data_IF_702566844891
#
_entry.id   IF_702566844891
#
_cell.length_a   1.000
_cell.length_b   1.000
_cell.length_c   1.000
_cell.angle_alpha   90.00
_cell.angle_beta   90.00
_cell.angle_gamma   90.00
#
_symmetry.space_group_name_H-M   'P 1'
#
loop_
_entity.id
_entity.type
_entity.pdbx_description
1 polymer ?
#
# COMPACT_ATOMS: atom_id res chain seq x y z
N UNK A 1 -20.35 -4.86 22.20
CA UNK A 1 -19.48 -4.30 21.32
C UNK A 1 -19.63 -4.73 19.64
N UNK A 2 -19.71 -3.70 18.93
CA UNK A 2 -19.95 -4.41 17.23
C UNK A 2 -18.91 -4.99 17.04
N UNK A 3 -17.95 -5.04 16.76
CA UNK A 3 -16.78 -5.58 16.58
C UNK A 3 -16.86 -7.64 17.16
N UNK A 4 -17.53 -7.40 17.72
CA UNK A 4 -17.41 -9.00 18.38
C UNK A 4 -18.45 -9.34 17.68
N UNK A 5 -19.63 -8.91 17.11
CA UNK A 5 -20.29 -9.71 16.39
C UNK A 5 -20.26 -9.90 14.96
N UNK A 6 -19.08 -9.37 14.02
CA UNK A 6 -18.35 -9.42 12.77
C UNK A 6 -18.22 -10.81 12.71
N UNK A 7 -18.37 -11.43 11.56
CA UNK A 7 -17.17 -12.61 11.27
C UNK A 7 -15.73 -12.26 11.20
N UNK A 8 -15.21 -13.58 12.04
CA UNK A 8 -13.86 -13.23 12.71
C UNK A 8 -13.16 -14.40 11.47
N UNK A 9 -12.10 -13.84 11.26
CA UNK A 9 -10.96 -14.61 10.15
C UNK A 9 -9.95 -14.62 11.00
N UNK A 10 -8.92 -15.68 11.14
CA UNK A 10 -7.77 -16.42 11.93
C UNK A 10 -7.03 -14.69 11.66
N UNK A 11 -5.99 -14.45 12.62
CA UNK A 11 -4.82 -13.01 12.30
C UNK A 11 -4.19 -13.62 11.23
N UNK A 12 -3.50 -12.76 10.45
CA UNK A 12 -2.67 -12.61 9.17
C UNK A 12 -1.36 -12.04 10.02
N UNK A 13 -0.47 -12.52 9.47
CA UNK A 13 1.20 -12.38 10.03
C UNK A 13 1.98 -12.43 8.88
N UNK A 14 2.89 -11.29 8.37
CA UNK A 14 3.63 -11.17 7.60
C UNK A 14 4.67 -10.57 8.56
N UNK A 15 5.97 -11.31 8.30
CA UNK A 15 7.01 -10.92 9.05
C UNK A 15 8.52 -10.69 8.38
N UNK A 16 9.12 -9.96 8.99
CA UNK A 16 10.28 -9.49 8.53
C UNK A 16 9.99 -8.51 7.08
N UNK A 17 8.60 -7.52 7.04
CA UNK A 17 8.74 -6.81 5.96
C UNK A 17 9.64 -5.85 5.81
N UNK A 18 10.87 -5.35 6.95
CA UNK A 18 11.31 -4.39 6.82
C UNK A 18 13.09 -4.64 6.51
N UNK A 19 12.51 -6.12 6.23
CA UNK A 19 14.47 -6.96 6.22
C UNK A 19 14.37 -7.66 4.96
N UNK A 20 13.12 -7.08 4.25
CA UNK A 20 12.96 -8.10 2.61
C UNK A 20 12.09 -9.31 2.78
N UNK A 21 11.22 -9.79 3.69
CA UNK A 21 10.05 -10.21 3.96
C UNK A 21 8.94 -10.63 2.57
N UNK A 22 9.00 -9.55 2.07
CA UNK A 22 7.85 -9.78 0.45
C UNK A 22 8.63 -10.47 -0.63
N UNK A 23 9.80 -10.62 -0.28
CA UNK A 23 10.62 -11.55 -1.60
C UNK A 23 9.94 -12.79 -1.82
N UNK A 24 9.32 -13.51 -0.50
CA UNK A 24 8.70 -14.49 -1.19
C UNK A 24 6.97 -14.85 -1.13
N UNK A 25 6.40 -13.41 -0.90
CA UNK A 25 5.18 -13.31 -1.45
C UNK A 25 4.68 -13.43 -2.88
N UNK A 26 3.73 -14.54 -3.13
CA UNK A 26 2.84 -14.34 -4.31
C UNK A 26 2.49 -12.97 -5.00
N UNK A 27 2.88 -12.09 -5.52
CA UNK A 27 2.47 -10.63 -5.77
C UNK A 27 1.87 -10.93 -7.15
N UNK A 28 0.82 -10.37 -7.32
CA UNK A 28 -0.07 -10.17 -8.85
C UNK A 28 0.23 -8.99 -9.54
N UNK A 29 -0.67 -8.78 -10.74
CA UNK A 29 -0.45 -7.65 -12.01
C UNK A 29 -1.22 -6.62 -11.12
N UNK A 30 -1.38 -5.63 -10.59
CA UNK A 30 -2.36 -4.04 -10.16
C UNK A 30 -2.03 -3.32 -11.69
N UNK A 31 -1.17 -3.08 -11.63
CA UNK A 31 -1.25 -1.90 -12.47
C UNK A 31 0.27 -1.90 -13.27
N UNK A 32 0.34 -1.37 -14.38
CA UNK A 32 1.36 -1.25 -15.33
C UNK A 32 2.58 -0.90 -14.23
N UNK A 33 3.56 -1.96 -14.13
CA UNK A 33 4.60 -1.66 -13.41
C UNK A 33 4.35 -1.92 -11.47
N UNK A 34 3.17 -2.18 -11.54
CA UNK A 34 2.53 -2.38 -10.17
C UNK A 34 1.78 -3.72 -9.75
N UNK A 35 2.62 -4.32 -8.75
CA UNK A 35 1.69 -5.58 -8.09
C UNK A 35 1.48 -5.10 -7.15
N UNK A 36 0.88 -6.27 -6.83
CA UNK A 36 -0.51 -6.21 -5.35
C UNK A 36 0.23 -8.10 -4.65
N UNK A 37 0.09 -7.75 -3.49
CA UNK A 37 -0.39 -9.04 -2.52
C UNK A 37 -1.35 -8.56 -1.43
N UNK A 38 -2.91 -8.93 -1.71
CA UNK A 38 -3.74 -8.89 -0.78
C UNK A 38 -3.28 -9.59 0.74
N UNK A 39 -3.42 -8.88 1.61
CA UNK A 39 -3.80 -9.49 2.69
C UNK A 39 -4.82 -9.16 3.69
N UNK A 40 -5.67 -8.68 3.36
CA UNK A 40 -7.54 -8.53 3.58
C UNK A 40 -8.10 -7.89 2.21
N UNK A 41 -9.08 -8.06 2.20
CA UNK A 41 -10.11 -7.67 1.09
C UNK A 41 -10.97 -7.25 1.49
N UNK A 42 -12.02 -6.26 1.07
CA UNK A 42 -12.86 -5.90 1.60
C UNK A 42 -12.77 -4.23 2.03
N UNK A 43 -13.74 -3.76 2.87
CA UNK A 43 -14.05 -2.29 3.74
C UNK A 43 -13.07 -2.29 5.14
N UNK A 44 -11.89 -1.83 5.69
CA UNK A 44 -10.89 -1.55 4.94
C UNK A 44 -10.47 -2.74 4.01
N UNK A 45 -9.51 -2.66 3.00
CA UNK A 45 -8.86 -3.62 2.51
C UNK A 45 -7.37 -3.13 3.03
N UNK A 46 -6.62 -4.15 2.95
CA UNK A 46 -5.25 -4.09 3.25
C UNK A 46 -4.05 -5.16 2.22
N UNK A 47 -3.23 -4.00 1.90
CA UNK A 47 -2.44 -5.04 0.98
C UNK A 47 -0.65 -4.46 1.12
N UNK A 48 -0.16 -5.30 0.15
CA UNK A 48 1.01 -4.79 -0.25
C UNK A 48 1.27 -4.47 -1.85
N UNK A 49 1.99 -3.31 -1.94
CA UNK A 49 2.01 -2.92 -3.51
C UNK A 49 3.43 -2.89 -3.51
N UNK A 50 3.90 -3.77 -4.80
CA UNK A 50 5.34 -3.50 -5.23
C UNK A 50 5.33 -2.45 -6.84
N UNK A 51 6.36 -1.02 -6.61
CA UNK A 51 6.82 -0.82 -7.57
C UNK A 51 7.51 -1.04 -8.25
N UNK A 52 7.86 -1.15 -9.55
CA UNK A 52 9.03 -1.43 -10.22
C UNK A 52 9.66 0.38 -10.27
N UNK A 53 10.84 0.59 -10.48
CA UNK A 53 11.73 1.37 -10.81
C UNK A 53 11.14 2.62 -11.92
N UNK A 54 10.40 3.47 -12.04
CA UNK A 54 9.90 4.26 -12.40
C UNK A 54 8.76 4.08 -13.06
N UNK A 55 7.52 3.54 -12.07
CA UNK A 55 6.05 3.16 -12.13
C UNK A 55 5.38 4.19 -11.55
N UNK A 56 4.50 4.05 -12.16
CA UNK A 56 3.71 5.02 -12.11
C UNK A 56 2.25 4.73 -11.48
N UNK A 57 1.31 5.89 -11.07
CA UNK A 57 -0.32 5.21 -10.84
C UNK A 57 -0.87 6.46 -11.10
N UNK A 58 -1.58 6.85 -12.19
CA UNK A 58 -1.98 8.23 -12.45
C UNK A 58 -3.05 8.51 -11.56
N UNK A 59 -3.50 9.58 -11.73
CA UNK A 59 -4.32 10.37 -10.35
C UNK A 59 -5.27 10.46 -10.42
N UNK A 60 -5.46 9.89 -9.10
CA UNK A 60 -6.93 9.19 -8.67
C UNK A 60 -7.39 9.97 -7.06
N UNK A 61 -8.48 9.88 -6.89
CA UNK A 61 -9.19 10.70 -6.07
C UNK A 61 -9.66 9.49 -4.91
N UNK A 62 -9.20 10.12 -3.53
CA UNK A 62 -9.54 9.17 -2.65
C UNK A 62 -10.94 8.95 -2.07
N UNK A 63 -11.87 7.81 -1.95
CA UNK A 63 -13.17 8.15 -2.19
C UNK A 63 -13.34 7.63 -0.49
N UNK A 64 -12.29 7.22 0.41
CA UNK A 64 -12.20 6.65 1.50
C UNK A 64 -10.87 7.59 2.51
N UNK A 65 -10.39 7.08 3.42
CA UNK A 65 -9.08 7.38 3.92
C UNK A 65 -7.71 6.41 3.04
N UNK A 66 -6.96 6.23 2.73
CA UNK A 66 -6.45 5.60 2.48
C UNK A 66 -4.35 6.25 3.04
N UNK A 67 -4.06 4.92 3.98
CA UNK A 67 -2.84 5.11 4.78
C UNK A 67 -2.09 4.14 3.94
N UNK A 68 -0.40 4.74 4.06
CA UNK A 68 0.35 3.94 3.19
C UNK A 68 2.05 4.47 4.14
N UNK A 69 2.56 2.96 4.09
CA UNK A 69 3.95 3.17 5.07
C UNK A 69 5.08 2.98 4.04
N UNK A 70 5.43 3.37 3.81
CA UNK A 70 6.72 2.81 2.89
C UNK A 70 7.80 2.00 3.48
N UNK A 71 8.23 0.55 3.00
CA UNK A 71 8.67 -0.32 4.21
C UNK A 71 10.22 -0.97 3.30
N UNK A 72 10.04 -0.20 2.18
CA UNK A 72 11.45 -0.44 1.50
C UNK A 72 11.52 0.68 0.22
N UNK A 73 12.67 1.36 -0.49
CA UNK A 73 12.64 2.29 -1.34
C UNK A 73 11.92 3.60 -0.98
N UNK A 74 11.53 4.15 -1.66
CA UNK A 74 10.86 5.84 -2.26
C UNK A 74 9.52 5.81 -2.91
N UNK A 75 8.66 6.53 -2.29
CA UNK A 75 7.21 6.81 -3.29
C UNK A 75 7.30 8.24 -2.75
N UNK A 76 6.59 8.72 -4.56
CA UNK A 76 6.40 10.12 -5.05
C UNK A 76 5.30 10.77 -4.97
N UNK A 77 5.14 11.50 -5.10
CA UNK A 77 3.89 12.28 -4.96
C UNK A 77 4.40 13.95 -5.35
N UNK A 78 3.29 14.21 -5.78
CA UNK A 78 3.24 16.14 -6.02
C UNK A 78 4.40 16.64 -5.18
N UNK A 79 3.94 16.30 -3.49
CA UNK A 79 4.08 17.15 -2.51
C UNK A 79 5.40 17.14 -2.20
N UNK A 80 6.08 15.49 -2.60
CA UNK A 80 7.39 15.11 -2.20
C UNK A 80 7.63 13.96 -2.19
N UNK A 81 9.01 13.71 -1.98
CA UNK A 81 9.38 12.39 -1.91
C UNK A 81 9.67 11.77 -0.60
N UNK A 82 9.06 10.61 -0.13
CA UNK A 82 8.81 9.43 0.97
C UNK A 82 9.78 7.88 0.94
N UNK A 83 10.62 8.19 2.25
CA UNK A 83 11.20 7.21 1.77
C UNK A 83 11.36 6.22 3.15
N UNK A 84 11.74 4.96 2.95
CA UNK A 84 11.53 4.25 3.92
C UNK A 84 10.99 4.23 5.41
N UNK A 85 10.06 4.15 5.95
CA UNK A 85 9.43 4.48 7.35
C UNK A 85 7.93 5.75 7.20
N UNK A 86 8.56 5.79 6.18
CA UNK A 86 7.12 7.08 6.40
C UNK A 86 5.92 6.56 6.35
N UNK A 87 4.87 7.48 7.02
CA UNK A 87 3.35 7.22 6.97
C UNK A 87 3.04 8.36 6.43
N UNK A 88 2.16 7.72 5.32
CA UNK A 88 0.99 8.90 4.39
C UNK A 88 -0.11 8.48 4.63
N UNK A 89 -0.85 9.69 5.24
CA UNK A 89 -2.54 9.80 5.36
C UNK A 89 -2.69 10.52 4.59
N UNK A 90 -3.98 10.28 3.73
CA UNK A 90 -4.37 10.47 2.68
C UNK A 90 -6.38 10.78 2.55
N UNK A 91 -6.72 11.85 3.12
CA UNK A 91 -8.07 11.88 3.52
C UNK A 91 -8.96 11.93 2.18
N UNK A 92 -10.14 10.75 2.85
CA UNK A 92 -11.46 11.32 1.54
C UNK A 92 -11.41 12.46 0.89
N UNK A 93 -11.48 12.54 -0.05
CA UNK A 93 -11.53 13.77 -1.20
C UNK A 93 -9.98 14.23 -1.53
N UNK A 94 -9.11 13.93 -1.02
CA UNK A 94 -7.88 14.31 -2.00
C UNK A 94 -7.33 13.61 -2.97
N UNK A 95 -6.95 13.88 -3.46
CA UNK A 95 -5.92 12.96 -4.70
C UNK A 95 -4.96 13.47 -5.36
N UNK A 96 -3.93 12.63 -5.64
CA UNK A 96 -2.66 12.72 -5.93
C UNK A 96 -2.12 11.45 -6.94
N UNK A 97 -1.39 11.70 -7.88
CA UNK A 97 -0.16 11.08 -9.08
C UNK A 97 0.81 10.73 -8.23
N UNK A 98 0.98 9.19 -7.80
CA UNK A 98 1.83 8.95 -6.94
C UNK A 98 3.06 7.81 -8.32
N UNK A 99 4.41 7.66 -7.67
CA UNK A 99 5.17 7.18 -9.00
C UNK A 99 6.19 6.51 -7.95
N UNK A 100 6.97 5.98 -8.34
CA UNK A 100 8.32 5.33 -7.48
C UNK A 100 9.69 5.59 -8.60
N UNK A 101 10.51 6.59 -8.48
CA UNK A 101 11.57 6.27 -8.91
C UNK A 101 13.22 5.16 -8.94
N UNK A 102 12.70 4.55 -7.65
CA UNK A 102 13.96 3.58 -7.09
C UNK A 102 12.46 2.56 -7.15
N UNK A 103 11.65 2.39 -7.27
CA UNK A 103 10.91 1.41 -7.12
C UNK A 103 10.73 1.17 -5.27
N UNK A 104 9.87 0.76 -5.30
CA UNK A 104 9.11 0.52 -3.42
C UNK A 104 8.76 -0.22 -3.27
N UNK A 105 8.55 -0.89 -2.23
CA UNK A 105 7.36 -1.85 -1.24
C UNK A 105 6.74 -0.76 -0.04
N UNK A 106 5.21 -0.32 -0.23
CA UNK A 106 4.41 -0.19 0.55
C UNK A 106 3.35 -0.68 1.51
N UNK A 107 3.20 -1.14 2.26
CA UNK A 107 1.63 -1.20 3.28
C UNK A 107 0.67 -0.08 2.97
N UNK A 108 -0.02 -0.94 2.25
CA UNK A 108 -1.70 -0.05 2.45
C UNK A 108 -2.41 -0.35 2.62
N UNK A 109 -3.53 0.61 2.93
CA UNK A 109 -4.97 0.46 3.68
C UNK A 109 -6.00 1.45 3.31
N UNK A 110 -6.91 1.05 2.65
CA UNK A 110 -7.55 2.11 1.97
C UNK A 110 -9.20 1.51 2.06
N UNK A 111 -10.67 2.66 1.98
CA UNK A 111 -11.65 2.12 2.19
C UNK A 111 -12.43 2.08 1.00
#
# INVERSE_FOLDING_TARGET
MPWKELPVTDPIRLTGLLTGGWDKLAFQPFAEGVEIYPILEGEPALALLKYEPGAAVPRHLHTGLETICVLSGSQSDEHGTYQTGTVIANPEGTSHEVWSDDGCIVLIQWN
#
